data_IF_917060875673
#
_entry.id   IF_917060875673
#
_cell.length_a   1.000
_cell.length_b   1.000
_cell.length_c   1.000
_cell.angle_alpha   90.00
_cell.angle_beta   90.00
_cell.angle_gamma   90.00
#
_symmetry.space_group_name_H-M   'P 1'
#
loop_
_entity.id
_entity.type
_entity.pdbx_description
1 polymer ?
#
# COMPACT_ATOMS: atom_id res chain seq x y z
N UNK A 1 -13.96 -2.83 8.47
CA UNK A 1 -13.04 -1.82 8.30
C UNK A 1 -12.21 -2.02 9.43
N UNK A 2 -11.04 -0.96 9.37
CA UNK A 2 -10.02 -1.37 10.33
C UNK A 2 -10.75 -0.57 11.87
N UNK A 3 -10.11 -1.16 12.74
CA UNK A 3 -10.00 -0.21 13.97
C UNK A 3 -9.90 1.29 13.87
N UNK A 4 -10.03 2.88 14.79
CA UNK A 4 -10.22 4.28 14.46
C UNK A 4 -8.49 3.83 15.06
N UNK A 5 -7.80 3.80 15.99
CA UNK A 5 -6.53 3.76 16.75
C UNK A 5 -5.55 3.01 15.83
N UNK A 6 -5.70 1.82 14.65
CA UNK A 6 -4.99 0.82 14.62
C UNK A 6 -3.99 1.06 13.83
N UNK A 7 -2.80 0.31 14.39
CA UNK A 7 -1.39 0.79 13.82
C UNK A 7 -0.63 -0.36 12.95
N UNK A 8 -0.42 -0.49 12.11
CA UNK A 8 -0.13 -1.47 11.07
C UNK A 8 1.26 -1.25 10.64
N UNK A 9 1.71 -0.64 11.35
CA UNK A 9 3.48 -0.54 11.10
C UNK A 9 4.63 -1.53 11.56
N UNK A 10 4.96 -2.37 10.77
CA UNK A 10 5.73 -3.54 10.36
C UNK A 10 5.12 -4.66 10.63
N UNK A 11 3.72 -4.81 10.27
CA UNK A 11 3.01 -5.92 9.84
C UNK A 11 2.96 -6.18 8.45
N UNK A 12 2.66 -7.32 8.10
CA UNK A 12 2.55 -7.93 6.72
C UNK A 12 1.61 -7.65 6.25
N UNK A 13 1.59 -6.83 5.20
CA UNK A 13 -0.19 -6.81 4.22
C UNK A 13 0.26 -7.55 3.28
N UNK A 14 -1.09 -7.97 2.45
CA UNK A 14 -0.90 -8.26 1.14
C UNK A 14 -2.07 -7.72 0.67
N UNK A 15 -0.93 -7.38 -1.01
CA UNK A 15 -1.84 -6.80 -2.27
C UNK A 15 -2.38 -7.72 -3.37
N UNK A 16 -3.34 -7.65 -3.82
CA UNK A 16 -3.78 -8.70 -4.53
C UNK A 16 -4.08 -7.39 -6.06
N UNK A 17 -3.75 -8.21 -7.38
CA UNK A 17 -4.28 -7.61 -8.59
C UNK A 17 -3.69 -8.18 -9.62
N UNK A 18 -3.73 -7.36 -11.03
CA UNK A 18 -3.57 -7.99 -12.37
C UNK A 18 -2.77 -7.06 -12.69
N UNK A 19 -2.12 -6.10 -11.88
CA UNK A 19 -1.44 -5.17 -12.85
C UNK A 19 -0.09 -6.20 -13.13
N UNK A 20 0.87 -5.08 -13.92
CA UNK A 20 2.11 -5.77 -14.12
C UNK A 20 2.75 -6.26 -13.19
N UNK A 21 3.17 -7.17 -13.40
CA UNK A 21 3.95 -8.17 -12.64
C UNK A 21 5.81 -7.70 -12.50
N UNK A 22 6.16 -6.91 -13.44
CA UNK A 22 7.20 -5.89 -13.58
C UNK A 22 7.00 -4.86 -13.88
N UNK A 23 7.78 -3.58 -13.97
CA UNK A 23 7.71 -2.41 -14.64
C UNK A 23 7.95 -2.65 -16.14
N UNK A 24 7.05 -1.26 -16.77
CA UNK A 24 6.62 -2.14 -18.29
C UNK A 24 6.61 -3.25 -18.24
N UNK A 25 6.36 -4.42 -17.74
CA UNK A 25 6.39 -5.82 -18.32
C UNK A 25 4.99 -5.56 -18.64
N UNK A 26 5.02 -7.05 -18.42
CA UNK A 26 3.37 -8.33 -19.11
C UNK A 26 2.33 -7.78 -18.25
N UNK A 27 1.16 -7.65 -18.63
CA UNK A 27 0.08 -7.79 -17.40
C UNK A 27 -0.55 -9.63 -17.38
N UNK A 28 -0.79 -10.01 -16.64
CA UNK A 28 -1.33 -11.35 -15.83
C UNK A 28 -2.61 -11.56 -16.23
N UNK A 29 -2.77 -12.84 -16.47
CA UNK A 29 -3.65 -13.50 -16.90
C UNK A 29 -4.60 -13.56 -15.70
N UNK A 30 -3.83 -14.24 -14.58
CA UNK A 30 -4.31 -14.55 -13.16
C UNK A 30 -4.08 -13.53 -12.29
N UNK A 31 -4.77 -13.42 -11.14
CA UNK A 31 -4.88 -12.67 -10.10
C UNK A 31 -3.54 -13.14 -9.31
N UNK A 32 -2.91 -11.96 -9.42
CA UNK A 32 -1.41 -12.40 -8.35
C UNK A 32 -1.85 -11.37 -6.76
N UNK A 33 -1.13 -11.90 -6.11
CA UNK A 33 -0.98 -11.19 -4.72
C UNK A 33 0.45 -11.45 -4.08
N UNK A 34 0.83 -10.33 -3.38
CA UNK A 34 2.19 -10.35 -2.95
C UNK A 34 2.07 -9.57 -1.43
N UNK A 35 3.06 -10.05 -0.02
CA UNK A 35 3.02 -9.89 0.57
C UNK A 35 3.99 -8.16 0.90
N UNK A 36 3.70 -7.35 1.59
CA UNK A 36 4.38 -6.04 2.06
C UNK A 36 4.63 -5.52 3.08
N UNK A 37 5.78 -4.99 3.58
CA UNK A 37 5.65 -4.71 5.09
C UNK A 37 5.16 -3.52 5.07
N UNK A 38 4.19 -3.06 5.89
CA UNK A 38 3.82 -1.31 6.41
C UNK A 38 5.05 -0.45 6.87
N UNK A 39 4.99 0.23 6.51
CA UNK A 39 6.02 1.47 7.55
C UNK A 39 5.88 2.54 8.12
N UNK A 40 6.49 3.11 8.61
CA UNK A 40 6.19 4.53 8.61
C UNK A 40 6.07 5.56 8.40
N UNK A 41 5.48 6.35 7.90
CA UNK A 41 5.23 7.53 7.08
C UNK A 41 6.72 8.94 7.23
N UNK A 42 7.38 8.25 8.06
CA UNK A 42 8.91 9.15 8.55
C UNK A 42 9.46 8.17 7.57
N UNK A 43 9.49 7.19 7.62
CA UNK A 43 10.21 5.80 7.29
C UNK A 43 10.88 6.11 5.71
N UNK A 44 9.15 6.51 4.79
CA UNK A 44 8.46 6.26 3.48
C UNK A 44 9.18 7.91 3.20
N UNK A 45 9.01 8.88 3.51
CA UNK A 45 9.65 10.44 3.73
C UNK A 45 11.15 9.99 3.56
N UNK A 46 11.90 9.65 4.31
CA UNK A 46 13.62 9.19 4.02
C UNK A 46 13.69 9.16 3.03
N UNK A 47 13.04 7.64 2.66
CA UNK A 47 13.61 6.89 1.42
C UNK A 47 13.03 7.37 -0.07
N UNK A 48 11.77 8.31 0.09
CA UNK A 48 11.68 8.83 -1.22
C UNK A 48 12.99 10.08 -0.98
N UNK A 49 13.45 10.67 -0.38
CA UNK A 49 14.47 11.47 -0.29
C UNK A 49 15.96 11.11 -0.90
N UNK A 50 15.89 9.77 -0.12
CA UNK A 50 17.35 9.06 -0.23
C UNK A 50 17.37 8.53 -1.92
N UNK A 51 15.77 7.88 -2.44
CA UNK A 51 16.05 7.55 -3.64
C UNK A 51 15.97 8.71 -5.28
N UNK A 52 16.20 10.27 -4.32
CA UNK A 52 16.42 11.67 -5.18
C UNK A 52 15.18 12.21 -5.70
N UNK A 53 13.45 11.52 -4.66
CA UNK A 53 12.55 12.43 -5.01
C UNK A 53 11.63 12.93 -3.75
N UNK A 54 11.23 14.30 -4.26
CA UNK A 54 10.85 15.39 -3.38
C UNK A 54 10.03 14.99 -3.17
N UNK A 55 8.81 14.20 -2.49
CA UNK A 55 7.77 13.27 -2.70
C UNK A 55 7.59 13.54 -1.25
N UNK A 56 5.93 13.95 -0.94
CA UNK A 56 5.89 14.69 0.63
C UNK A 56 4.55 13.41 0.48
N UNK A 57 5.22 12.65 2.13
CA UNK A 57 4.27 12.16 2.51
C UNK A 57 3.00 12.84 3.49
N UNK A 58 2.12 12.36 3.00
CA UNK A 58 0.99 13.02 3.76
C UNK A 58 0.43 11.73 4.94
N UNK A 59 -0.49 12.38 6.08
CA UNK A 59 -0.74 11.53 6.64
C UNK A 59 -1.91 10.60 6.53
N UNK A 60 -2.31 11.38 5.13
CA UNK A 60 -3.93 10.50 4.27
C UNK A 60 -3.15 9.05 3.56
N UNK A 61 -1.88 9.06 3.55
CA UNK A 61 -0.99 7.98 2.95
C UNK A 61 -0.32 6.94 3.93
N UNK A 62 -0.86 5.74 3.81
CA UNK A 62 0.47 4.58 4.21
C UNK A 62 1.23 4.33 3.17
N UNK A 63 2.31 3.66 3.52
CA UNK A 63 3.77 3.07 2.81
C UNK A 63 3.77 1.40 3.22
N UNK A 64 3.65 1.34 2.05
CA UNK A 64 4.21 -0.42 2.57
C UNK A 64 5.21 -0.88 1.37
N UNK A 65 5.76 -1.51 1.65
CA UNK A 65 7.30 -2.51 1.08
C UNK A 65 8.81 -2.14 1.52
N UNK A 66 9.53 -2.50 0.43
CA UNK A 66 10.69 -3.02 1.05
C UNK A 66 11.81 -1.81 0.70
N UNK A 67 12.53 -1.40 1.42
CA UNK A 67 13.64 -0.46 1.23
C UNK A 67 14.54 -0.70 0.35
N UNK A 68 15.17 -1.45 0.18
CA UNK A 68 16.04 -2.70 -0.90
C UNK A 68 15.17 -2.68 -2.27
N UNK A 69 13.86 -2.39 -2.29
CA UNK A 69 13.45 -3.14 -3.29
C UNK A 69 13.32 -4.40 -3.83
N UNK A 70 12.22 -5.28 -3.53
CA UNK A 70 12.04 -6.61 -3.81
C UNK A 70 10.96 -6.96 -4.18
N UNK A 71 9.46 -6.77 -3.37
CA UNK A 71 8.17 -6.87 -3.93
C UNK A 71 7.34 -5.65 -3.86
N UNK A 72 6.35 -5.17 -4.77
CA UNK A 72 5.30 -4.19 -5.00
C UNK A 72 4.16 -4.22 -5.89
N UNK A 73 3.24 -3.76 -5.53
CA UNK A 73 2.42 -3.16 -6.31
C UNK A 73 2.73 -2.70 -7.63
N UNK A 74 2.06 -2.75 -9.05
CA UNK A 74 2.69 -2.06 -9.93
C UNK A 74 2.02 -1.37 -10.97
N UNK A 75 1.82 -0.64 -12.10
CA UNK A 75 1.11 0.08 -13.29
C UNK A 75 -0.05 -1.04 -13.21
N UNK A 76 -1.05 -0.73 -12.95
CA UNK A 76 -2.77 -1.60 -12.87
C UNK A 76 -2.81 -2.25 -12.18
N UNK A 77 -2.44 -1.84 -11.09
CA UNK A 77 -3.12 -2.38 -9.73
C UNK A 77 -3.77 -1.08 -8.82
N UNK A 78 -3.81 0.23 -9.25
CA UNK A 78 -4.45 0.89 -8.65
C UNK A 78 -5.99 1.07 -8.42
N UNK A 79 -6.50 1.45 -7.21
CA UNK A 79 -7.29 1.12 -7.23
C UNK A 79 -7.72 -0.30 -5.90
N UNK A 80 -6.65 -0.96 -6.36
CA UNK A 80 -6.54 -2.46 -5.68
C UNK A 80 -6.17 -2.22 -3.71
N UNK A 81 -6.85 -3.86 -3.39
CA UNK A 81 -7.03 -3.89 -1.82
C UNK A 81 -5.38 -3.64 -1.45
N UNK A 82 -5.29 -3.13 -0.31
CA UNK A 82 -4.02 -3.61 0.78
C UNK A 82 -4.38 -4.09 2.15
N UNK A 83 -4.65 -5.56 2.08
CA UNK A 83 -5.44 -5.99 2.92
C UNK A 83 -4.60 -6.55 4.34
N UNK A 84 -5.24 -6.65 5.38
CA UNK A 84 -4.54 -7.40 6.68
C UNK A 84 -5.55 -8.21 6.78
N UNK A 85 -5.18 -10.16 7.34
CA UNK A 85 -5.84 -10.74 8.34
C UNK A 85 -5.88 -10.20 9.97
N UNK A 86 -7.05 -10.61 10.27
CA UNK A 86 -7.20 -10.53 11.30
C UNK A 86 -7.09 -12.15 12.56
N UNK A 87 -7.15 -11.68 13.84
CA UNK A 87 -6.78 -12.75 14.44
C UNK A 87 -8.31 -14.05 14.70
N UNK A 88 -9.18 -13.28 13.99
CA UNK A 88 -10.59 -13.63 14.04
C UNK A 88 -11.03 -14.58 12.79
N UNK A 89 -9.83 -14.72 11.56
CA UNK A 89 -9.49 -14.95 10.41
C UNK A 89 -10.16 -14.13 9.23
N UNK A 90 -10.64 -13.12 9.91
CA UNK A 90 -10.96 -11.63 8.90
C UNK A 90 -10.36 -11.12 8.44
N UNK A 91 -10.56 -10.73 6.47
CA UNK A 91 -9.63 -9.52 6.07
C UNK A 91 -9.97 -8.35 6.17
N UNK A 92 -9.12 -7.25 6.52
CA UNK A 92 -9.83 -6.14 6.50
C UNK A 92 -8.60 -5.00 5.49
N UNK A 93 -9.46 -4.23 4.99
CA UNK A 93 -9.09 -3.08 3.88
C UNK A 93 -8.10 -1.95 4.96
N UNK A 94 -6.85 -2.09 4.81
CA UNK A 94 -5.46 -1.66 5.57
C UNK A 94 -5.30 -0.05 4.50
N UNK A 95 -5.50 -0.30 3.42
CA UNK A 95 -5.15 0.95 1.95
C UNK A 95 -5.41 0.23 0.93
N UNK A 96 -5.80 1.39 -0.11
CA UNK A 96 -6.01 1.25 -1.43
C UNK A 96 -4.73 1.72 -2.33
N UNK A 97 -4.31 0.79 -3.32
CA UNK A 97 -2.83 1.27 -4.13
C UNK A 97 -3.54 2.34 -4.69
N UNK A 98 -2.10 3.09 -4.76
CA UNK A 98 -2.92 4.43 -5.39
C UNK A 98 -1.59 4.95 -6.36
N UNK A 99 -0.44 5.26 -5.64
CA UNK A 99 0.44 5.47 -7.08
C UNK A 99 2.19 4.95 -6.10
N UNK A 100 2.88 5.20 -7.36
CA UNK A 100 4.65 4.58 -6.69
C UNK A 100 5.39 4.89 -7.94
N UNK A 101 6.66 5.05 -7.65
CA UNK A 101 7.83 5.70 -8.85
C UNK A 101 8.81 3.96 -9.17
N UNK A 102 8.46 3.53 -9.94
CA UNK A 102 8.14 2.46 -10.76
C UNK A 102 7.63 1.52 -10.06
N UNK A 103 8.55 0.26 -10.02
CA UNK A 103 7.67 -1.02 -9.23
C UNK A 103 8.72 -1.62 -8.70
N UNK A 104 8.72 -1.84 -7.13
CA UNK A 104 10.08 -2.92 -6.21
C UNK A 104 11.24 -1.92 -6.70
N UNK A 105 11.41 -0.77 -6.27
CA UNK A 105 12.38 -0.33 -6.98
C UNK A 105 13.21 -0.13 -5.78
N UNK A 106 14.34 0.08 -5.23
CA UNK A 106 14.80 0.50 -4.11
C UNK A 106 14.96 1.82 -3.73
N UNK A 107 14.46 2.33 -2.43
CA UNK A 107 13.77 3.54 -1.89
C UNK A 107 12.59 3.51 -2.14
N UNK A 108 12.70 3.34 -2.92
CA UNK A 108 10.57 3.62 -3.28
C UNK A 108 9.54 2.73 -3.20
N UNK A 109 8.97 2.66 -2.55
CA UNK A 109 8.06 2.12 -1.59
C UNK A 109 6.47 2.06 -2.32
N UNK A 110 5.77 0.84 -1.93
CA UNK A 110 4.04 1.65 -2.37
C UNK A 110 3.80 2.67 -1.34
N UNK A 111 2.63 3.45 -1.95
CA UNK A 111 1.83 4.47 -1.49
C UNK A 111 0.68 4.36 -1.67
N UNK A 112 -0.38 3.95 -0.64
CA UNK A 112 -1.45 3.65 -0.60
C UNK A 112 -2.09 5.17 -0.17
N UNK A 113 -3.63 4.65 -0.63
CA UNK A 113 -4.64 5.56 0.42
C UNK A 113 -4.55 5.29 2.03
N UNK A 114 -4.64 5.59 3.13
CA UNK A 114 -4.21 4.79 4.29
C UNK A 114 -6.33 4.99 4.69
N UNK A 115 -6.94 3.79 4.43
CA UNK A 115 -8.43 3.70 5.05
C UNK A 115 -8.77 4.01 6.38
N UNK A 116 -7.91 3.63 7.47
CA UNK A 116 -8.68 4.58 8.54
C UNK A 116 -7.98 5.95 8.75
N UNK A 117 -8.12 6.81 7.92
CA UNK A 117 -7.69 8.40 7.49
C UNK A 117 -9.13 8.87 7.08
N UNK A 118 -9.55 7.75 5.38
CA UNK A 118 -10.83 8.42 5.04
C UNK A 118 -11.57 7.59 5.98
N UNK A 119 -11.93 7.07 6.76
CA UNK A 119 -12.81 5.94 7.18
C UNK A 119 -14.00 7.01 7.65
N UNK A 120 -14.11 8.44 8.00
CA UNK A 120 -15.09 8.95 8.77
C UNK A 120 -16.01 9.47 7.12
N UNK A 121 -15.11 9.82 6.22
CA UNK A 121 -16.22 10.12 5.08
C UNK A 121 -16.47 9.08 4.62
N UNK A 122 -15.63 7.93 4.72
CA UNK A 122 -16.70 6.13 3.85
C UNK A 122 -18.08 6.29 4.63
N UNK A 123 -17.92 6.53 6.15
CA UNK A 123 -19.23 6.34 6.94
C UNK A 123 -20.34 7.59 6.40
N UNK A 124 -19.69 9.25 6.23
CA UNK A 124 -20.77 9.74 6.15
C UNK A 124 -21.63 9.72 4.56
N UNK A 125 -20.68 8.70 3.77
CA UNK A 125 -21.27 8.60 2.62
C UNK A 125 -22.21 7.18 2.47
N UNK A 126 -21.90 6.26 2.88
CA UNK A 126 -22.18 4.63 3.17
C UNK A 126 -23.24 4.47 4.29
N UNK A 127 -23.15 5.05 5.18
CA UNK A 127 -23.60 4.72 6.28
C UNK A 127 -23.68 3.73 7.36
N UNK A 128 -22.51 2.98 6.82
CA UNK A 128 -21.82 1.92 7.08
C UNK A 128 -20.56 2.29 7.67
#
# INVERSE_FOLDING_TARGET
MPGDDADFTGQMATVTGWGRVKYNGGIPSLLQEVQVPVMKNADCQDLFLKGGHSKRILESFLCAGYATGEKDSCEGDSGGPLMMERPDGRWQLVGTVSHGIRCAAPYLPGVYMRTTFFKPWLHSITGV
#
